data_IF_907056927183
#
_entry.id   IF_907056927183
#
_cell.length_a   1.000
_cell.length_b   1.000
_cell.length_c   1.000
_cell.angle_alpha   90.00
_cell.angle_beta   90.00
_cell.angle_gamma   90.00
#
_symmetry.space_group_name_H-M   'P 1'
#
loop_
_entity.id
_entity.type
_entity.pdbx_description
1 polymer ?
#
# COMPACT_ATOMS: atom_id res chain seq x y z
N UNK A 1 -13.47 44.17 -15.05
CA UNK A 1 -14.63 43.04 -14.65
C UNK A 1 -13.62 41.79 -15.77
N UNK A 2 -12.72 41.92 -16.63
CA UNK A 2 -12.15 40.78 -17.61
C UNK A 2 -11.31 39.55 -16.75
N UNK A 3 -10.41 40.41 -15.68
CA UNK A 3 -9.40 39.18 -15.62
C UNK A 3 -9.50 37.98 -14.81
N UNK A 4 -11.12 37.57 -13.94
CA UNK A 4 -10.91 36.87 -13.14
C UNK A 4 -11.06 35.47 -14.10
N UNK A 5 -11.56 35.54 -14.81
CA UNK A 5 -12.02 34.84 -16.05
C UNK A 5 -11.19 33.81 -16.25
N UNK A 6 -9.87 34.52 -16.98
CA UNK A 6 -8.74 33.68 -17.22
C UNK A 6 -7.68 33.29 -16.01
N UNK A 7 -7.96 33.20 -14.90
CA UNK A 7 -7.51 32.40 -13.57
C UNK A 7 -8.12 31.26 -13.25
N UNK A 8 -9.27 30.98 -13.97
CA UNK A 8 -10.01 30.12 -13.96
C UNK A 8 -10.38 29.35 -15.46
N UNK A 9 -9.87 29.52 -16.07
CA UNK A 9 -9.33 28.89 -17.63
C UNK A 9 -7.75 27.87 -17.39
N UNK A 10 -7.05 28.56 -16.93
CA UNK A 10 -5.13 28.31 -16.62
C UNK A 10 -5.54 27.31 -15.17
N UNK A 11 -6.29 27.28 -14.39
CA UNK A 11 -6.45 26.38 -13.22
C UNK A 11 -7.38 25.10 -13.70
N UNK A 12 -8.65 25.09 -14.62
CA UNK A 12 -8.88 23.90 -15.07
C UNK A 12 -8.20 23.21 -16.18
N UNK A 13 -7.41 24.09 -17.19
CA UNK A 13 -6.48 23.29 -17.67
C UNK A 13 -5.51 22.47 -16.92
N UNK A 14 -5.28 22.73 -15.72
CA UNK A 14 -3.86 22.83 -14.75
C UNK A 14 -4.46 20.98 -13.81
N UNK A 15 -6.17 21.49 -13.79
CA UNK A 15 -6.95 20.40 -12.99
C UNK A 15 -6.76 18.78 -14.05
N UNK A 16 -7.24 19.11 -15.33
CA UNK A 16 -7.41 18.13 -16.20
C UNK A 16 -6.16 17.37 -16.93
N UNK A 17 -4.99 17.44 -16.40
CA UNK A 17 -3.76 16.38 -16.59
C UNK A 17 -3.31 15.66 -15.36
N UNK A 18 -4.30 15.81 -14.32
CA UNK A 18 -3.93 15.27 -12.97
C UNK A 18 -4.41 13.53 -13.42
N UNK A 19 -5.16 13.34 -13.84
CA UNK A 19 -5.82 12.12 -14.04
C UNK A 19 -5.86 10.69 -15.06
N UNK A 20 -4.28 11.18 -15.74
CA UNK A 20 -3.36 10.06 -16.31
C UNK A 20 -2.36 9.40 -15.25
N UNK A 21 -2.74 8.78 -14.25
CA UNK A 21 -1.98 7.79 -14.04
C UNK A 21 -2.57 6.47 -13.16
N UNK A 22 -3.95 6.30 -13.78
CA UNK A 22 -4.68 4.94 -13.81
C UNK A 22 -4.62 3.78 -15.08
N UNK A 23 -3.42 2.67 -15.21
CA UNK A 23 -4.12 1.82 -15.88
C UNK A 23 -2.40 1.50 -16.30
N UNK A 24 -1.41 0.64 -15.61
CA UNK A 24 -0.97 -0.32 -15.43
C UNK A 24 -1.18 -1.28 -15.29
N UNK A 25 -2.68 -2.42 -15.35
CA UNK A 25 -2.47 -3.97 -15.03
C UNK A 25 -1.70 -4.84 -15.46
N UNK A 26 -1.30 -5.66 -14.85
CA UNK A 26 -0.08 -6.72 -15.65
C UNK A 26 1.25 -6.48 -15.18
N UNK A 27 1.79 -6.74 -14.22
CA UNK A 27 3.11 -7.12 -13.44
C UNK A 27 2.68 -8.45 -12.39
N UNK A 28 2.13 -9.40 -12.78
CA UNK A 28 1.97 -10.73 -11.62
C UNK A 28 3.73 -10.74 -11.33
N UNK A 29 3.55 -9.75 -9.90
CA UNK A 29 5.20 -10.85 -9.18
C UNK A 29 5.11 -11.48 -8.90
N UNK A 30 5.68 -12.54 -9.59
CA UNK A 30 5.45 -14.26 -9.62
C UNK A 30 5.72 -14.04 -8.01
N UNK A 31 5.35 -14.97 -6.75
CA UNK A 31 5.31 -14.89 -5.69
C UNK A 31 6.37 -15.77 -5.58
N UNK A 32 7.39 -15.44 -5.35
CA UNK A 32 8.92 -16.48 -5.12
C UNK A 32 8.91 -17.41 -3.73
N UNK A 33 7.98 -18.64 -4.41
CA UNK A 33 7.64 -19.98 -3.70
C UNK A 33 8.92 -20.73 -3.49
N UNK A 34 9.49 -20.94 -2.81
CA UNK A 34 10.89 -22.15 -2.40
C UNK A 34 10.12 -23.22 -2.74
N UNK A 35 11.21 -23.93 -3.27
CA UNK A 35 10.89 -25.44 -4.05
C UNK A 35 10.03 -26.52 -2.50
N UNK A 36 9.08 -26.79 -2.74
CA UNK A 36 9.12 -27.89 -1.54
C UNK A 36 7.90 -27.23 -0.61
N UNK A 37 7.38 -26.06 -0.86
CA UNK A 37 5.93 -25.31 -0.53
C UNK A 37 5.08 -25.59 -1.19
N UNK A 38 3.81 -25.44 -0.41
CA UNK A 38 2.38 -25.44 -1.07
C UNK A 38 2.75 -23.98 -1.83
N UNK A 39 1.43 -23.65 -3.10
CA UNK A 39 1.30 -22.86 -3.91
C UNK A 39 -0.37 -22.19 -2.60
N UNK A 40 -0.02 -20.63 -1.90
CA UNK A 40 -0.96 -20.01 -1.70
C UNK A 40 -2.15 -20.13 -2.42
N UNK A 41 -3.22 -20.10 -1.66
CA UNK A 41 -4.66 -19.73 -2.37
C UNK A 41 -4.99 -18.18 -2.44
N UNK A 42 -4.54 -17.65 -3.88
CA UNK A 42 -5.16 -16.31 -3.46
C UNK A 42 -6.33 -15.77 -4.16
N UNK A 43 -6.85 -15.00 -3.51
CA UNK A 43 -7.99 -14.57 -3.96
C UNK A 43 -8.17 -13.73 -4.88
N UNK A 44 -9.06 -14.00 -5.97
CA UNK A 44 -8.77 -13.31 -7.85
C UNK A 44 -8.94 -11.44 -7.79
N UNK A 45 -9.03 -11.10 -7.03
CA UNK A 45 -9.66 -9.67 -6.56
C UNK A 45 -8.64 -9.05 -5.41
N UNK A 46 -7.82 -9.87 -5.08
CA UNK A 46 -6.55 -9.43 -4.02
C UNK A 46 -5.39 -9.84 -4.87
N UNK A 47 -4.99 -10.11 -6.47
CA UNK A 47 -3.66 -10.59 -6.87
C UNK A 47 -2.54 -9.76 -6.40
N UNK A 48 -1.30 -10.30 -5.85
CA UNK A 48 -0.07 -9.62 -5.42
C UNK A 48 0.38 -9.04 -6.61
N UNK A 49 0.43 -7.66 -6.28
CA UNK A 49 1.07 -6.58 -7.87
C UNK A 49 2.28 -5.86 -6.98
N UNK A 50 3.40 -5.50 -7.66
CA UNK A 50 4.55 -4.96 -6.93
C UNK A 50 3.79 -3.62 -5.68
N UNK A 51 3.26 -2.64 -6.51
CA UNK A 51 2.36 -1.64 -5.73
C UNK A 51 1.58 -2.26 -4.54
N UNK A 52 0.81 -3.32 -4.54
CA UNK A 52 0.42 -3.42 -3.22
C UNK A 52 1.26 -4.26 -2.84
N UNK A 53 2.21 -5.10 -2.74
CA UNK A 53 3.00 -5.21 -1.57
C UNK A 53 3.70 -4.23 -1.23
N UNK A 54 4.35 -3.27 -1.87
CA UNK A 54 5.07 -1.83 -1.60
C UNK A 54 4.04 -0.97 -0.56
N UNK A 55 2.96 -1.21 -1.03
CA UNK A 55 1.59 -0.08 0.12
C UNK A 55 1.52 -1.64 1.49
N UNK A 56 1.25 -2.27 1.40
CA UNK A 56 0.85 -3.03 2.30
C UNK A 56 2.22 -3.70 3.06
N UNK A 57 3.41 -3.17 2.89
CA UNK A 57 4.82 -3.25 3.63
C UNK A 57 4.55 -1.54 4.15
N UNK A 58 4.06 -0.59 3.69
CA UNK A 58 4.36 0.73 4.36
C UNK A 58 3.23 0.63 5.35
N UNK A 59 1.84 0.18 5.10
CA UNK A 59 0.99 0.22 6.29
C UNK A 59 1.02 -0.88 6.99
N UNK A 60 2.37 -1.86 7.18
CA UNK A 60 3.04 -2.88 8.14
C UNK A 60 3.33 -2.23 9.39
N UNK A 61 4.31 -1.16 8.88
CA UNK A 61 4.85 -0.04 9.94
C UNK A 61 5.00 1.31 9.97
N UNK A 62 2.78 1.27 9.63
CA UNK A 62 2.38 2.74 9.35
C UNK A 62 1.64 2.64 10.97
N UNK A 63 1.66 3.20 12.22
CA UNK A 63 0.91 3.42 13.42
C UNK A 63 -0.36 4.23 13.38
N UNK A 64 -0.73 4.66 11.64
CA UNK A 64 -1.76 5.33 11.65
C UNK A 64 -2.70 4.51 11.31
N UNK A 65 -2.70 3.46 10.87
CA UNK A 65 -4.02 2.40 11.44
C UNK A 65 -4.35 2.13 12.93
N UNK A 66 -4.03 2.02 14.19
CA UNK A 66 -4.05 2.05 15.09
C UNK A 66 -5.17 3.61 15.53
N UNK A 67 -6.05 3.66 16.42
CA UNK A 67 -7.10 3.97 16.84
C UNK A 67 -6.57 5.53 17.46
N UNK A 68 -5.28 5.52 17.91
CA UNK A 68 -4.58 6.41 18.76
C UNK A 68 -3.17 6.83 17.82
N UNK A 69 -3.07 6.16 16.78
CA UNK A 69 -1.49 5.93 15.77
C UNK A 69 -0.20 5.63 16.89
N UNK A 70 -0.36 5.22 17.75
CA UNK A 70 0.46 4.89 18.44
C UNK A 70 1.31 2.85 17.91
N UNK A 71 0.46 2.28 17.91
CA UNK A 71 0.84 0.66 17.06
C UNK A 71 0.47 0.70 15.68
N UNK A 72 1.78 -0.30 15.35
CA UNK A 72 1.78 -0.65 13.87
C UNK A 72 1.58 -1.84 14.32
N UNK A 73 1.21 -2.80 12.42
CA UNK A 73 1.57 -4.23 12.93
C UNK A 73 3.02 -4.89 13.79
N UNK A 74 3.96 -4.11 12.94
CA UNK A 74 5.07 -3.89 13.48
C UNK A 74 5.57 -3.79 14.71
N UNK A 75 5.04 -3.34 15.70
CA UNK A 75 4.91 -2.97 17.20
C UNK A 75 5.24 -4.49 17.69
N UNK A 76 4.22 -5.57 17.09
CA UNK A 76 4.25 -7.13 18.00
C UNK A 76 4.37 -7.64 17.12
N UNK A 77 4.25 -7.59 15.86
CA UNK A 77 5.42 -8.74 14.36
C UNK A 77 6.61 -8.05 14.00
N UNK A 78 7.47 -8.44 14.99
CA UNK A 78 9.02 -7.23 15.01
C UNK A 78 9.64 -8.65 13.64
N UNK A 79 10.45 -7.88 12.70
CA UNK A 79 11.73 -8.93 11.55
C UNK A 79 12.25 -9.67 12.85
N UNK A 80 13.36 -8.94 13.32
CA UNK A 80 14.34 -9.59 14.34
C UNK A 80 13.34 -11.02 15.31
N UNK A 81 12.58 -11.16 15.25
CA UNK A 81 11.91 -12.32 15.61
C UNK A 81 11.07 -12.94 14.38
N UNK A 82 11.76 -12.83 13.77
CA UNK A 82 10.82 -13.58 12.26
C UNK A 82 9.08 -13.57 12.43
N UNK A 83 9.05 -11.87 12.51
CA UNK A 83 7.07 -11.27 12.74
C UNK A 83 6.83 -11.70 13.84
N UNK A 84 7.23 -12.16 14.91
CA UNK A 84 6.85 -12.19 16.42
C UNK A 84 7.49 -11.50 17.46
N UNK A 85 6.82 -11.13 18.48
CA UNK A 85 7.43 -10.59 19.31
C UNK A 85 8.18 -11.23 20.73
N UNK A 86 8.31 -11.08 21.13
CA UNK A 86 9.18 -11.81 22.44
C UNK A 86 9.18 -11.78 23.70
N UNK A 87 7.94 -11.75 24.04
CA UNK A 87 6.65 -11.28 24.78
C UNK A 87 5.50 -12.23 25.19
N UNK A 88 5.33 -12.79 26.34
CA UNK A 88 4.16 -13.84 26.32
C UNK A 88 3.07 -13.51 25.78
N UNK A 89 2.29 -12.51 26.10
CA UNK A 89 1.23 -11.78 25.07
C UNK A 89 1.54 -10.34 24.82
N UNK A 90 1.60 -10.10 23.61
CA UNK A 90 1.46 -8.41 23.10
C UNK A 90 0.61 -7.76 23.30
N UNK A 91 0.65 -5.97 23.62
CA UNK A 91 -0.41 -5.14 24.11
C UNK A 91 -1.36 -4.90 23.81
#
# INVERSE_FOLDING_TARGET
MAPVVAVFLLAGIYWKNAEKTTGAAGSTTALHIPVGFPRPVIPADNQPTPKRIDLGRQLFYDPVLSRDSTISCASCHRQEYAFADNVPLSP
#
